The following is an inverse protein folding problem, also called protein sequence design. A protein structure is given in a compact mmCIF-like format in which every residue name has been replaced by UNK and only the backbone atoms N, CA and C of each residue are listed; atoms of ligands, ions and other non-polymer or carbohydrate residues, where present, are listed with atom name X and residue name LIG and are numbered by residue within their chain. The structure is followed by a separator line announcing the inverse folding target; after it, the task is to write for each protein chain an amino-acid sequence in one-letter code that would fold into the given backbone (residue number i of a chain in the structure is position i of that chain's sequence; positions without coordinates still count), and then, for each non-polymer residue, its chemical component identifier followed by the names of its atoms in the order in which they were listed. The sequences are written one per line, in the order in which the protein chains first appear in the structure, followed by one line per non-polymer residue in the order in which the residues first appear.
data_IF_544694692459
#
_entry.id   IF_544694692459
#
_cell.length_a   1.000
_cell.length_b   1.000
_cell.length_c   1.000
_cell.angle_alpha   90.00
_cell.angle_beta   90.00
_cell.angle_gamma   90.00
#
_symmetry.space_group_name_H-M   'P 1'
#
loop_
_entity.id
_entity.type
_entity.pdbx_description
1 polymer ?
#
# COMPACT_ATOMS: atom_id res chain seq x y z
N UNK A 1 -40.66 -44.78 1.82
CA UNK A 1 -39.99 -43.49 1.24
C UNK A 1 -38.23 -44.20 0.95
N UNK A 2 -37.12 -44.06 0.17
CA UNK A 2 -36.22 -44.33 -0.63
C UNK A 2 -34.92 -43.09 -0.19
N UNK A 3 -33.99 -42.99 0.28
CA UNK A 3 -33.32 -42.44 0.86
C UNK A 3 -32.21 -41.84 -0.22
N UNK A 4 -32.27 -41.02 -0.60
CA UNK A 4 -30.95 -40.25 -1.63
C UNK A 4 -29.68 -39.89 -0.92
N UNK A 5 -29.16 -39.39 -2.17
CA UNK A 5 -27.21 -39.46 -1.38
C UNK A 5 -27.27 -37.59 -1.00
N UNK A 6 -27.10 -37.45 0.27
CA UNK A 6 -27.43 -36.21 1.07
C UNK A 6 -25.68 -34.96 0.75
N UNK A 7 -24.74 -35.62 -0.07
CA UNK A 7 -23.65 -34.87 -0.78
C UNK A 7 -22.76 -35.45 -1.48
N UNK A 8 -22.28 -34.98 -2.74
CA UNK A 8 -21.35 -35.20 -3.81
C UNK A 8 -20.02 -34.00 -3.94
N UNK A 9 -18.61 -34.36 -3.73
CA UNK A 9 -17.85 -33.46 -4.42
C UNK A 9 -17.19 -33.97 -5.63
N UNK A 10 -17.43 -34.80 -6.29
CA UNK A 10 -17.12 -35.39 -7.28
C UNK A 10 -16.43 -34.75 -8.40
N UNK A 11 -17.14 -33.77 -8.71
CA UNK A 11 -17.09 -33.01 -10.27
C UNK A 11 -16.73 -31.42 -9.71
N UNK A 12 -16.39 -31.07 -8.52
CA UNK A 12 -15.64 -30.09 -8.26
C UNK A 12 -14.63 -29.78 -8.65
N UNK A 13 -13.66 -30.22 -8.50
CA UNK A 13 -12.22 -30.53 -8.85
C UNK A 13 -12.23 -30.09 -10.52
N UNK A 14 -12.95 -30.64 -10.87
CA UNK A 14 -12.85 -30.63 -12.77
C UNK A 14 -13.91 -29.34 -13.10
N UNK A 15 -14.62 -28.46 -12.65
CA UNK A 15 -15.04 -27.64 -12.94
C UNK A 15 -14.55 -26.75 -12.30
N UNK A 16 -13.27 -26.50 -11.42
CA UNK A 16 -12.51 -25.26 -10.84
C UNK A 16 -11.46 -25.23 -11.38
N UNK A 17 -10.95 -26.58 -12.39
CA UNK A 17 -10.05 -26.74 -13.13
C UNK A 17 -10.49 -26.34 -14.75
N UNK A 18 -11.37 -26.84 -15.11
CA UNK A 18 -11.62 -26.41 -16.57
C UNK A 18 -11.55 -25.12 -17.06
N UNK A 19 -11.22 -23.89 -16.05
CA UNK A 19 -10.98 -22.74 -16.32
C UNK A 19 -9.86 -22.17 -15.82
N UNK A 20 -9.05 -23.02 -14.65
CA UNK A 20 -8.55 -22.84 -13.94
C UNK A 20 -8.29 -22.04 -12.50
N UNK A 21 -7.86 -22.37 -11.30
CA UNK A 21 -7.86 -21.57 -10.21
C UNK A 21 -6.87 -20.40 -10.83
N UNK A 22 -7.58 -19.14 -10.71
CA UNK A 22 -6.35 -17.99 -10.93
C UNK A 22 -5.61 -17.54 -9.58
N UNK A 23 -4.55 -17.54 -9.10
CA UNK A 23 -3.89 -16.73 -8.23
C UNK A 23 -4.26 -15.33 -8.22
N UNK A 24 -4.30 -14.60 -7.54
CA UNK A 24 -4.61 -12.70 -7.72
C UNK A 24 -3.04 -12.40 -8.08
N UNK A 25 -2.85 -11.22 -9.00
CA UNK A 25 -1.88 -10.65 -9.39
C UNK A 25 -1.64 -9.53 -8.49
N UNK A 26 -0.27 -9.80 -8.55
CA UNK A 26 0.42 -8.72 -7.72
C UNK A 26 0.23 -7.32 -8.26
N UNK A 27 0.08 -6.33 -7.73
CA UNK A 27 0.23 -4.85 -8.06
C UNK A 27 1.60 -4.37 -7.72
N UNK A 28 1.98 -3.44 -8.74
CA UNK A 28 3.37 -2.59 -8.14
C UNK A 28 2.57 -1.72 -7.42
N UNK A 29 1.49 -1.07 -7.06
CA UNK A 29 1.00 -0.80 -5.83
C UNK A 29 -0.70 -1.58 -5.50
N UNK A 30 -0.69 -1.43 -3.87
CA UNK A 30 -1.05 -1.88 -3.44
C UNK A 30 -2.46 -0.80 -2.91
N UNK A 31 -3.52 -1.75 -2.89
CA UNK A 31 -4.59 -1.19 -2.04
C UNK A 31 -4.42 -0.01 -0.54
N UNK A 32 -4.76 0.65 -0.49
CA UNK A 32 -4.37 1.82 0.84
C UNK A 32 -5.62 1.28 2.26
N UNK A 33 -6.66 0.68 1.40
CA UNK A 33 -7.85 0.48 2.27
C UNK A 33 -7.51 -0.31 4.09
N UNK A 34 -8.22 0.29 4.67
CA UNK A 34 -7.96 -0.11 6.15
C UNK A 34 -6.32 0.38 6.62
N UNK A 35 -5.56 1.12 5.91
CA UNK A 35 -4.74 2.64 6.45
C UNK A 35 -5.40 3.08 7.74
N UNK A 36 -4.40 3.54 8.41
CA UNK A 36 -4.70 4.68 9.17
C UNK A 36 -5.02 5.59 8.86
N UNK A 37 -6.60 6.53 8.87
CA UNK A 37 -7.38 7.51 8.38
C UNK A 37 -6.56 9.10 8.77
N UNK A 38 -5.48 9.53 10.02
CA UNK A 38 -4.24 10.21 10.01
C UNK A 38 -3.33 10.18 9.07
N UNK A 39 -2.54 9.26 8.66
CA UNK A 39 -1.82 9.04 8.15
C UNK A 39 -2.26 9.47 6.73
N UNK A 40 -3.30 8.39 6.30
CA UNK A 40 -3.47 9.37 4.96
C UNK A 40 -4.49 10.40 4.82
N UNK A 41 -4.63 10.80 5.71
CA UNK A 41 -4.66 12.39 5.59
C UNK A 41 -3.45 13.63 5.64
N UNK A 42 -2.33 13.10 6.38
CA UNK A 42 -1.08 13.98 6.16
C UNK A 42 -0.66 13.04 4.62
N UNK A 43 -0.52 12.28 4.03
CA UNK A 43 -0.08 11.61 2.88
C UNK A 43 -0.50 12.40 1.71
N UNK A 44 -2.46 12.60 1.65
CA UNK A 44 -2.52 13.51 1.01
C UNK A 44 -2.19 14.84 0.90
N UNK A 45 -1.95 16.01 1.77
CA UNK A 45 -1.39 17.30 2.20
C UNK A 45 0.40 17.15 1.79
N UNK A 46 0.86 16.20 1.98
CA UNK A 46 2.13 15.63 1.60
C UNK A 46 2.72 15.88 0.12
N UNK A 47 1.40 14.82 -0.54
CA UNK A 47 1.73 14.54 -2.11
C UNK A 47 0.74 15.93 -2.56
N UNK A 48 0.15 16.86 -2.32
CA UNK A 48 -0.35 17.93 -2.90
C UNK A 48 0.86 19.19 -2.79
N UNK A 49 1.70 19.14 -1.45
CA UNK A 49 2.71 20.24 -1.20
C UNK A 49 3.90 19.74 -1.47
N UNK A 50 4.28 18.63 -2.30
CA UNK A 50 5.48 18.49 -2.75
C UNK A 50 5.99 19.56 -3.93
N UNK A 51 6.82 19.84 -4.29
CA UNK A 51 7.42 20.58 -4.93
C UNK A 51 8.30 19.81 -6.30
N UNK A 52 8.79 20.54 -7.12
CA UNK A 52 9.95 19.76 -8.21
C UNK A 52 11.21 19.53 -7.59
N UNK A 53 11.95 18.27 -7.66
CA UNK A 53 12.97 17.97 -7.36
C UNK A 53 14.35 18.65 -7.30
N UNK A 54 14.26 19.49 -8.28
CA UNK A 54 15.72 20.60 -8.40
C UNK A 54 14.70 21.96 -7.20
N UNK A 55 14.32 22.34 -7.25
CA UNK A 55 13.69 23.37 -5.99
C UNK A 55 13.63 22.73 -4.54
N UNK A 56 12.84 21.34 -4.42
CA UNK A 56 13.34 20.71 -3.01
C UNK A 56 14.82 20.85 -2.82
N UNK A 57 15.98 20.23 -3.76
CA UNK A 57 17.56 20.09 -3.00
C UNK A 57 17.74 21.60 -3.27
N UNK A 58 17.33 22.64 -3.71
CA UNK A 58 17.82 23.92 -3.37
C UNK A 58 17.56 24.16 -2.08
N UNK A 59 16.04 24.35 -2.04
CA UNK A 59 15.46 24.42 -0.06
C UNK A 59 16.08 23.94 0.58
N UNK A 60 16.33 22.63 0.30
CA UNK A 60 17.54 21.49 1.56
C UNK A 60 18.27 22.23 1.55
N UNK A 61 19.47 22.25 0.83
CA UNK A 61 20.86 23.33 0.75
C UNK A 61 20.63 24.44 1.72
N UNK A 62 19.41 25.28 1.31
CA UNK A 62 19.67 26.46 2.37
C UNK A 62 19.08 26.30 3.94
N UNK A 63 18.56 25.42 3.78
CA UNK A 63 17.96 25.19 5.58
C UNK A 63 19.05 24.31 6.26
N UNK A 64 19.91 23.73 5.04
CA UNK A 64 21.20 22.71 6.06
C UNK A 64 22.26 24.21 5.99
N UNK A 65 22.52 24.97 5.44
CA UNK A 65 23.08 25.72 6.17
C UNK A 65 22.55 26.74 6.69
N UNK A 66 21.16 27.29 6.86
CA UNK A 66 20.76 28.16 8.14
C UNK A 66 20.87 27.36 9.49
N UNK A 67 20.88 25.89 9.27
CA UNK A 67 21.18 25.03 10.29
C UNK A 67 22.44 24.48 10.97
N UNK A 68 23.74 24.66 10.26
CA UNK A 68 24.96 24.60 10.43
C UNK A 68 25.75 24.91 11.47
N UNK A 69 24.38 25.47 12.87
CA UNK A 69 25.29 25.63 13.70
C UNK A 69 24.50 25.71 15.35
N UNK A 70 23.18 24.54 14.66
CA UNK A 70 22.79 24.55 15.67
C UNK A 70 22.69 22.88 16.34
N UNK A 71 22.75 23.00 17.65
CA UNK A 71 23.20 21.63 17.96
C UNK A 71 22.32 20.31 18.07
N UNK A 72 22.86 19.12 17.37
CA UNK A 72 21.98 18.40 16.95
C UNK A 72 20.80 17.80 17.93
N UNK A 73 19.64 17.49 17.39
CA UNK A 73 18.28 17.39 18.31
C UNK A 73 19.23 16.08 19.29
N UNK A 74 18.89 16.39 20.45
CA UNK A 74 18.64 15.51 21.38
C UNK A 74 17.90 14.29 21.67
N UNK A 75 18.76 12.70 21.10
CA UNK A 75 17.76 12.29 20.75
C UNK A 75 17.43 11.60 22.23
N UNK A 76 15.86 11.88 22.49
CA UNK A 76 14.89 11.26 23.86
C UNK A 76 15.10 9.58 24.10
#
# INVERSE_FOLDING_TARGET
MAKSKNHTNHNQNQKAHKNGIKKPKRQRYESTRGMCQKFLRNQRFSKKGNVPHEEQLKRAAERKAKNAGQPAPVKL
#
